data_IF_854335790760
#
_entry.id   IF_854335790760
#
_cell.length_a   1.000
_cell.length_b   1.000
_cell.length_c   1.000
_cell.angle_alpha   90.00
_cell.angle_beta   90.00
_cell.angle_gamma   90.00
#
_symmetry.space_group_name_H-M   'P 1'
#
loop_
_entity.id
_entity.type
_entity.pdbx_description
1 polymer ?
#
# COMPACT_ATOMS: atom_id res chain seq x y z
N UNK A 1 -3.52 -6.74 6.38
CA UNK A 1 -2.86 -6.12 6.80
C UNK A 1 -3.35 -4.40 6.31
N UNK A 2 -3.56 -3.75 6.94
CA UNK A 2 -3.54 -1.71 6.11
C UNK A 2 -2.30 -1.10 6.66
N UNK A 3 -1.99 -0.61 5.21
CA UNK A 3 -0.66 -0.14 5.21
C UNK A 3 -1.05 1.91 6.02
N UNK A 4 -2.38 2.08 5.09
CA UNK A 4 -2.29 3.48 5.26
C UNK A 4 -3.86 3.66 6.44
N UNK A 5 -3.27 4.98 6.90
CA UNK A 5 -4.25 5.42 8.01
C UNK A 5 -5.23 5.74 7.24
N UNK A 6 -6.73 5.22 7.42
CA UNK A 6 -7.88 6.60 6.41
C UNK A 6 -8.37 7.21 7.76
N UNK A 7 -8.10 7.31 8.91
CA UNK A 7 -8.38 8.96 9.42
C UNK A 7 -7.39 9.94 9.42
N UNK A 8 -5.98 9.43 9.01
CA UNK A 8 -5.30 10.46 8.31
C UNK A 8 -5.73 10.73 6.93
N UNK A 9 -6.07 9.81 6.51
CA UNK A 9 -6.62 10.06 4.76
C UNK A 9 -7.29 11.17 4.98
N UNK A 10 -8.27 11.10 6.10
CA UNK A 10 -9.55 11.70 6.19
C UNK A 10 -10.88 11.52 5.44
N UNK A 11 -10.70 10.13 5.07
CA UNK A 11 -11.59 9.88 4.68
C UNK A 11 -13.53 9.67 5.63
N UNK A 12 -14.71 10.74 4.49
CA UNK A 12 -15.59 10.47 5.09
C UNK A 12 -16.57 9.74 4.00
N UNK A 13 -17.70 9.23 4.94
CA UNK A 13 -18.61 8.46 4.30
C UNK A 13 -19.45 9.39 3.18
N UNK A 14 -19.19 8.28 1.36
CA UNK A 14 -19.75 9.13 0.73
C UNK A 14 -18.45 9.39 -0.60
N UNK A 15 -17.52 10.39 0.18
CA UNK A 15 -16.16 9.99 -0.86
C UNK A 15 -15.83 8.88 -1.62
N UNK A 16 -15.48 9.75 -2.93
CA UNK A 16 -14.97 8.43 -3.96
C UNK A 16 -13.65 8.54 -4.00
N UNK A 17 -13.09 7.11 -3.87
CA UNK A 17 -11.72 6.45 -3.76
C UNK A 17 -11.52 5.66 -4.99
N UNK A 18 -10.18 5.85 -4.93
CA UNK A 18 -9.42 5.12 -6.01
C UNK A 18 -8.13 4.15 -5.11
N UNK A 19 -8.24 3.06 -5.43
CA UNK A 19 -7.55 2.27 -4.76
C UNK A 19 -6.57 1.44 -6.32
N UNK A 20 -5.33 2.08 -6.06
CA UNK A 20 -4.68 2.13 -7.39
C UNK A 20 -3.70 1.23 -7.12
N UNK A 21 -3.87 -0.02 -8.07
CA UNK A 21 -2.85 -1.03 -7.56
C UNK A 21 -3.63 -1.89 -6.58
N UNK A 22 -4.45 -1.67 -6.25
CA UNK A 22 -5.76 -2.59 -5.78
C UNK A 22 -4.78 -4.12 -5.14
N UNK A 23 -4.38 -4.88 -6.12
CA UNK A 23 -4.20 -6.60 -5.92
C UNK A 23 -5.10 -6.72 -5.22
N UNK A 24 -5.21 -7.36 -3.76
CA UNK A 24 -5.72 -8.32 -3.65
C UNK A 24 -7.34 -7.09 -2.99
N UNK A 25 -7.41 -6.37 -2.67
CA UNK A 25 -8.61 -5.48 -2.48
C UNK A 25 -8.17 -5.09 -1.03
N UNK A 26 -7.51 -5.13 -0.39
CA UNK A 26 -7.65 -4.96 1.30
C UNK A 26 -7.75 -3.45 1.71
N UNK A 27 -7.00 -2.09 0.93
CA UNK A 27 -7.78 -0.87 0.89
C UNK A 27 -8.89 -0.90 0.38
N UNK A 28 -9.71 -0.95 -0.69
CA UNK A 28 -11.03 -0.91 -1.14
C UNK A 28 -11.40 -1.11 -0.47
N UNK A 29 -12.06 -2.63 0.30
CA UNK A 29 -12.53 -3.23 1.25
C UNK A 29 -12.98 -2.06 2.49
N UNK A 30 -11.61 -1.79 2.98
CA UNK A 30 -11.60 -1.59 4.23
C UNK A 30 -11.98 0.41 4.08
N UNK A 31 -11.48 1.28 3.11
CA UNK A 31 -12.18 2.59 1.97
C UNK A 31 -14.13 2.13 2.11
N UNK A 32 -14.81 1.11 1.69
CA UNK A 32 -15.86 0.57 1.46
C UNK A 32 -16.18 0.25 2.56
N UNK A 33 -15.78 -0.08 3.96
CA UNK A 33 -16.33 -0.85 5.60
C UNK A 33 -16.72 0.49 5.62
N UNK A 34 -15.78 1.90 5.19
CA UNK A 34 -15.44 3.31 6.17
C UNK A 34 -16.63 4.26 5.33
N UNK A 35 -17.72 3.67 4.02
CA UNK A 35 -18.69 4.06 3.80
C UNK A 35 -17.96 4.66 2.28
N UNK A 36 -17.03 4.72 2.19
CA UNK A 36 -16.39 5.36 0.24
C UNK A 36 -16.93 4.60 -0.76
N UNK A 37 -17.41 5.06 -1.71
CA UNK A 37 -17.67 5.04 -2.92
C UNK A 37 -16.18 4.51 -3.35
N UNK A 38 -15.80 3.25 -3.86
CA UNK A 38 -14.54 2.97 -4.33
C UNK A 38 -14.38 2.33 -5.53
N UNK A 39 -13.32 2.70 -6.00
CA UNK A 39 -12.73 2.29 -7.61
C UNK A 39 -11.53 1.10 -7.14
N UNK A 40 -11.65 0.03 -7.11
CA UNK A 40 -10.50 -1.00 -7.25
C UNK A 40 -10.03 -0.97 -8.47
N UNK A 41 -8.38 -0.50 -9.01
CA UNK A 41 -7.96 -0.30 -10.22
C UNK A 41 -6.60 -0.93 -10.12
N UNK A 42 -6.35 -1.77 -10.79
CA UNK A 42 -5.04 -2.67 -10.96
C UNK A 42 -4.78 -3.30 -12.46
N UNK A 43 -3.82 -3.62 -12.88
CA UNK A 43 -2.61 -3.73 -14.03
C UNK A 43 -3.29 -5.56 -14.52
N UNK A 44 -3.21 -6.18 -13.48
CA UNK A 44 -3.74 -7.67 -13.11
C UNK A 44 -4.69 -8.28 -13.14
N UNK A 45 -5.72 -8.13 -14.59
CA UNK A 45 -6.97 -8.58 -14.46
C UNK A 45 -7.40 -9.83 -13.85
N UNK A 46 -6.61 -10.84 -12.94
CA UNK A 46 -6.89 -11.87 -12.59
C UNK A 46 -7.14 -11.22 -10.97
N UNK A 47 -6.29 -10.46 -10.31
CA UNK A 47 -6.44 -9.31 -9.21
C UNK A 47 -7.60 -8.60 -8.78
N UNK A 48 -8.01 -7.71 -10.14
CA UNK A 48 -9.23 -7.18 -10.62
C UNK A 48 -10.41 -8.26 -10.36
N UNK A 49 -10.68 -9.32 -11.07
CA UNK A 49 -11.41 -10.54 -10.88
C UNK A 49 -11.83 -10.98 -9.55
N UNK A 50 -10.75 -11.25 -8.61
CA UNK A 50 -10.91 -11.81 -7.53
C UNK A 50 -11.46 -10.54 -6.81
N UNK A 51 -10.79 -9.49 -6.65
CA UNK A 51 -11.40 -8.42 -5.94
C UNK A 51 -12.77 -8.25 -6.43
N UNK A 52 -13.04 -7.96 -7.60
CA UNK A 52 -14.90 -7.82 -7.93
C UNK A 52 -15.34 -8.31 -6.95
N UNK A 53 -15.02 -9.86 -7.44
CA UNK A 53 -16.31 -11.30 -6.60
C UNK A 53 -16.50 -10.67 -5.30
N UNK A 54 -14.90 -10.13 -4.91
CA UNK A 54 -15.31 -10.21 -3.19
C UNK A 54 -16.17 -8.63 -2.73
N UNK A 55 -15.88 -7.86 -3.67
CA UNK A 55 -16.56 -6.61 -3.69
C UNK A 55 -18.34 -6.84 -3.50
N UNK A 56 -18.68 -7.50 -4.64
CA UNK A 56 -19.81 -7.72 -5.09
C UNK A 56 -20.60 -8.09 -3.72
N UNK A 57 -19.90 -9.10 -2.74
CA UNK A 57 -20.33 -9.80 -1.53
C UNK A 57 -20.15 -8.55 -0.20
N UNK A 58 -19.71 -7.72 -0.76
CA UNK A 58 -19.81 -6.79 0.56
C UNK A 58 -21.33 -5.87 0.23
N UNK A 59 -21.51 -5.43 1.27
CA UNK A 59 -22.41 -4.26 1.10
C UNK A 59 -21.91 -3.20 1.14
N UNK A 60 -21.96 -2.47 -0.15
CA UNK A 60 -20.99 -1.20 -0.32
C UNK A 60 -20.69 -0.95 -1.67
N UNK A 61 -20.44 0.66 -1.91
CA UNK A 61 -20.50 1.20 -3.31
C UNK A 61 -19.48 0.97 -4.01
N UNK A 62 -18.76 0.27 -5.02
CA UNK A 62 -17.40 -0.17 -5.62
C UNK A 62 -17.97 -1.03 -6.61
N UNK A 63 -16.29 -0.81 -7.57
CA UNK A 63 -16.33 -1.05 -8.68
C UNK A 63 -14.76 -1.72 -8.98
N UNK A 64 -14.67 -2.70 -9.61
CA UNK A 64 -13.20 -3.25 -9.97
C UNK A 64 -12.59 -3.20 -11.47
N UNK A 65 -11.93 -2.40 -11.35
CA UNK A 65 -11.57 -2.21 -12.95
C UNK A 65 -10.07 -2.14 -13.27
N UNK A 66 -9.39 -3.02 -14.78
CA UNK A 66 -8.58 -3.44 -15.12
C UNK A 66 -8.32 -2.01 -16.12
N UNK A 67 -6.83 -1.23 -15.92
CA UNK A 67 -5.99 -0.96 -16.83
C UNK A 67 -4.61 -0.08 -16.19
N UNK A 68 -3.87 0.07 -17.18
CA UNK A 68 -2.60 0.76 -16.78
C UNK A 68 -2.68 1.94 -16.10
N UNK A 69 -1.88 1.75 -15.10
CA UNK A 69 -1.87 3.08 -14.23
C UNK A 69 -1.05 4.48 -14.74
N UNK A 70 -0.22 4.17 -16.01
CA UNK A 70 0.34 5.40 -16.50
C UNK A 70 -0.86 6.06 -17.01
N UNK A 71 -1.52 5.65 -17.81
CA UNK A 71 -2.78 6.38 -18.03
C UNK A 71 -4.61 6.18 -18.01
N UNK A 72 -4.47 6.64 -16.55
CA UNK A 72 -6.00 6.37 -15.85
C UNK A 72 -7.25 6.99 -16.85
N UNK A 73 -8.12 6.33 -16.94
CA UNK A 73 -9.66 6.11 -18.10
C UNK A 73 -10.75 6.65 -16.87
N UNK A 74 -9.95 7.99 -16.22
CA UNK A 74 -11.05 9.01 -15.32
C UNK A 74 -10.64 10.21 -15.76
N UNK A 75 -11.63 11.43 -15.61
CA UNK A 75 -11.76 12.61 -15.61
C UNK A 75 -10.72 12.79 -14.67
N UNK A 76 -10.35 14.27 -14.94
CA UNK A 76 -9.67 15.34 -14.27
C UNK A 76 -10.41 15.93 -12.59
N UNK A 77 -9.82 15.58 -11.39
CA UNK A 77 -10.83 15.92 -10.34
C UNK A 77 -11.52 14.52 -10.04
N UNK A 78 -11.36 13.06 -10.74
CA UNK A 78 -12.84 12.23 -10.29
C UNK A 78 -12.69 12.19 -8.66
N UNK A 79 -11.51 11.76 -7.85
CA UNK A 79 -11.86 11.10 -6.57
C UNK A 79 -11.74 12.04 -5.65
N UNK A 80 -12.21 11.97 -4.37
CA UNK A 80 -11.72 12.92 -3.47
C UNK A 80 -10.80 12.08 -2.34
N UNK A 81 -10.60 10.38 -2.29
CA UNK A 81 -9.72 10.08 -2.14
C UNK A 81 -8.63 9.60 -2.89
N UNK A 82 -7.10 8.94 -2.66
CA UNK A 82 -6.35 8.19 -3.30
C UNK A 82 -5.53 7.56 -2.71
N UNK A 83 -5.50 6.19 -2.84
CA UNK A 83 -4.78 5.40 -2.07
C UNK A 83 -3.58 4.66 -3.53
N UNK A 84 -2.25 4.81 -2.89
CA UNK A 84 -1.59 3.69 -3.91
C UNK A 84 -0.61 3.13 -2.91
N UNK A 85 -0.62 2.16 -3.11
CA UNK A 85 -0.26 1.53 -1.19
C UNK A 85 0.64 0.10 -2.40
N UNK A 86 2.37 0.32 -2.16
CA UNK A 86 2.98 -0.57 -2.91
C UNK A 86 3.22 -0.61 -4.46
N UNK A 87 3.33 0.41 -4.97
CA UNK A 87 3.36 0.52 -6.62
C UNK A 87 3.92 0.92 -7.49
N UNK A 88 4.65 2.27 -7.22
CA UNK A 88 5.64 3.09 -7.87
C UNK A 88 7.10 2.12 -7.71
N UNK A 89 7.35 1.53 -6.66
CA UNK A 89 8.55 0.83 -6.69
C UNK A 89 8.19 -0.33 -7.71
N UNK A 90 7.20 -0.26 -8.56
CA UNK A 90 7.98 -1.16 -9.31
C UNK A 90 7.24 -1.19 -10.88
N UNK A 91 6.52 0.30 -11.46
CA UNK A 91 6.40 0.91 -12.31
C UNK A 91 7.77 1.84 -12.87
N UNK A 92 8.51 1.26 -14.17
CA UNK A 92 9.47 2.32 -14.28
C UNK A 92 9.14 3.59 -14.23
N UNK A 93 8.10 3.85 -14.86
CA UNK A 93 7.46 5.52 -15.07
C UNK A 93 6.83 6.05 -14.07
N UNK A 94 7.31 6.01 -12.34
CA UNK A 94 6.35 6.30 -11.80
C UNK A 94 6.25 7.75 -11.58
N UNK A 95 7.02 8.52 -12.26
CA UNK A 95 6.24 10.11 -12.16
C UNK A 95 5.26 11.00 -13.01
N UNK A 96 4.87 9.73 -14.40
CA UNK A 96 3.42 9.84 -15.10
C UNK A 96 2.35 9.10 -14.27
N UNK A 97 2.62 8.06 -13.37
CA UNK A 97 1.47 7.63 -12.26
C UNK A 97 1.48 8.99 -11.51
N UNK A 98 2.47 9.52 -10.69
CA UNK A 98 2.21 10.50 -9.71
C UNK A 98 1.47 11.82 -10.53
N UNK A 99 1.55 12.19 -11.83
CA UNK A 99 1.30 12.91 -12.62
C UNK A 99 -0.66 12.76 -12.61
N UNK A 100 -0.72 11.64 -13.27
CA UNK A 100 -2.13 11.06 -13.42
C UNK A 100 -2.72 11.02 -11.88
N UNK A 101 -2.26 10.61 -10.59
CA UNK A 101 -2.85 10.52 -9.40
C UNK A 101 -3.35 12.00 -9.25
N UNK A 102 -1.91 12.90 -9.56
CA UNK A 102 -2.57 14.34 -9.03
C UNK A 102 -3.76 15.07 -10.03
N UNK A 103 -3.29 14.40 -10.91
CA UNK A 103 -4.82 14.83 -12.11
C UNK A 103 -6.17 14.21 -11.68
N UNK A 104 -6.30 13.02 -11.66
CA UNK A 104 -7.53 12.21 -10.79
C UNK A 104 -7.91 12.80 -9.73
N UNK A 105 -7.24 13.34 -8.77
CA UNK A 105 -7.21 13.92 -7.33
C UNK A 105 -8.03 15.24 -7.71
N UNK A 106 -9.23 15.31 -7.03
CA UNK A 106 -9.87 16.67 -6.82
C UNK A 106 -9.19 17.59 -6.39
N UNK A 107 -9.27 18.78 -6.54
CA UNK A 107 -8.21 20.44 -5.33
C UNK A 107 -9.36 19.75 -3.99
N UNK A 108 -8.66 20.14 -2.46
CA UNK A 108 -8.75 19.88 -1.50
C UNK A 108 -8.63 18.39 -1.26
N UNK A 109 -8.31 17.42 -2.37
CA UNK A 109 -8.32 15.92 -1.70
C UNK A 109 -6.99 15.95 -1.59
N UNK A 110 -6.81 14.26 -0.96
CA UNK A 110 -5.88 13.56 0.01
C UNK A 110 -5.35 12.54 -0.73
N UNK A 111 -4.37 12.25 -1.58
CA UNK A 111 -3.74 11.25 -1.81
C UNK A 111 -2.81 10.84 -0.54
N UNK A 112 -2.89 8.83 -0.33
CA UNK A 112 -1.98 8.39 0.37
C UNK A 112 -1.16 7.32 -0.31
N UNK A 113 0.25 7.30 -0.86
CA UNK A 113 1.16 6.88 -1.08
C UNK A 113 1.99 5.86 -0.10
N UNK A 114 2.20 4.72 -0.51
CA UNK A 114 3.12 4.24 0.42
C UNK A 114 4.44 3.10 -0.45
N UNK A 115 4.80 3.38 -0.09
CA UNK A 115 6.30 2.81 -1.13
C UNK A 115 7.36 2.17 0.41
N UNK A 116 8.03 0.48 0.05
CA UNK A 116 9.43 -0.01 0.83
C UNK A 116 9.74 1.44 1.53
N UNK A 117 10.04 0.89 3.36
CA UNK A 117 11.27 2.24 3.75
C UNK A 117 12.40 1.54 3.20
N UNK A 118 13.35 2.98 2.77
CA UNK A 118 14.61 3.07 2.71
C UNK A 118 15.52 1.99 3.16
N UNK A 119 15.55 2.14 4.12
CA UNK A 119 16.55 1.27 5.27
C UNK A 119 16.49 -0.22 5.56
N UNK A 120 15.20 -0.79 5.99
CA UNK A 120 14.73 -2.31 6.09
C UNK A 120 14.91 -2.38 4.48
N UNK A 121 14.51 -2.03 3.32
CA UNK A 121 14.40 -2.39 1.93
C UNK A 121 15.78 -2.69 1.38
N UNK A 122 16.73 -1.51 1.89
CA UNK A 122 18.05 -2.02 1.57
C UNK A 122 18.95 -3.27 2.05
N UNK A 123 18.39 -3.37 3.46
CA UNK A 123 18.28 -4.57 3.97
C UNK A 123 18.09 -5.68 3.30
N UNK A 124 16.97 -6.06 2.80
CA UNK A 124 16.62 -7.13 1.66
C UNK A 124 17.08 -7.09 0.42
N UNK A 125 17.56 -6.20 0.05
CA UNK A 125 18.31 -6.12 -1.10
C UNK A 125 19.88 -6.91 -0.66
N UNK A 126 20.44 -6.11 0.43
CA UNK A 126 21.88 -6.95 0.84
C UNK A 126 21.54 -8.15 1.36
N UNK A 127 20.68 -8.87 1.43
CA UNK A 127 20.65 -10.14 1.77
C UNK A 127 19.90 -11.31 0.89
N UNK A 128 19.83 -10.64 0.29
CA UNK A 128 19.22 -11.62 -1.21
C UNK A 128 19.09 -10.83 -2.37
N UNK A 129 19.84 -11.09 -3.45
CA UNK A 129 19.83 -10.74 -4.87
C UNK A 129 17.97 -11.01 -5.61
N UNK A 130 17.75 -12.46 -4.98
CA UNK A 130 16.84 -13.07 -5.58
C UNK A 130 15.19 -12.22 -5.88
N UNK A 131 15.41 -11.64 -4.46
CA UNK A 131 14.38 -10.90 -3.37
C UNK A 131 14.17 -9.77 -4.70
N UNK A 132 14.65 -8.88 -5.58
CA UNK A 132 14.68 -8.19 -6.66
C UNK A 132 15.01 -8.18 -7.87
N UNK A 133 15.12 -9.27 -8.03
CA UNK A 133 15.50 -9.62 -9.26
C UNK A 133 14.62 -10.38 -10.01
N UNK A 134 13.51 -10.85 -9.27
CA UNK A 134 12.14 -11.73 -9.72
C UNK A 134 11.55 -10.97 -10.51
N UNK A 135 10.94 -11.21 -11.53
CA UNK A 135 9.82 -10.52 -12.51
C UNK A 135 9.00 -9.99 -11.66
N UNK A 136 8.55 -8.45 -11.52
CA UNK A 136 7.39 -8.07 -10.54
C UNK A 136 7.92 -7.66 -8.99
N UNK A 137 9.34 -7.79 -8.95
CA UNK A 137 10.37 -7.19 -8.03
C UNK A 137 10.56 -5.67 -7.63
N UNK A 138 10.98 -4.93 -7.00
CA UNK A 138 10.93 -4.12 -6.76
C UNK A 138 12.54 -3.42 -7.65
N UNK A 139 11.93 -2.39 -8.30
CA UNK A 139 12.89 -1.92 -9.01
C UNK A 139 14.06 -0.50 -8.79
N UNK A 140 12.98 -0.22 -7.68
CA UNK A 140 13.54 0.92 -7.05
C UNK A 140 13.69 1.10 -5.63
N UNK A 141 14.60 1.62 -4.52
CA UNK A 141 14.35 1.99 -3.40
C UNK A 141 13.91 3.86 -3.34
N UNK A 142 13.26 4.11 -2.39
CA UNK A 142 12.83 5.32 -2.60
C UNK A 142 13.52 5.82 -0.79
N UNK A 143 14.09 7.66 -1.15
CA UNK A 143 14.22 7.68 0.25
C UNK A 143 12.44 8.81 0.03
N UNK A 144 12.47 9.15 1.13
CA UNK A 144 11.52 10.28 1.77
C UNK A 144 11.19 11.55 0.91
N UNK A 145 12.82 11.85 1.40
CA UNK A 145 12.52 13.19 0.66
C UNK A 145 12.72 13.26 -1.06
N UNK A 146 13.18 12.22 -1.60
CA UNK A 146 13.00 11.75 -3.23
C UNK A 146 11.61 11.35 -3.91
N UNK A 147 10.48 10.97 -2.65
CA UNK A 147 9.28 10.72 -3.49
C UNK A 147 8.70 11.63 -2.91
N UNK A 148 8.65 12.68 -1.86
CA UNK A 148 8.42 13.61 -1.38
C UNK A 148 8.27 15.03 -2.38
N UNK A 149 9.59 15.01 -2.93
CA UNK A 149 9.97 15.66 -3.97
C UNK A 149 9.06 15.50 -5.42
N UNK A 150 9.11 14.51 -5.36
CA UNK A 150 8.20 14.03 -7.25
C UNK A 150 6.76 14.05 -6.65
N UNK A 151 6.13 14.17 -5.61
CA UNK A 151 4.91 14.61 -5.20
C UNK A 151 4.44 15.89 -5.33
N UNK A 152 5.48 17.00 -5.04
CA UNK A 152 5.52 18.22 -5.17
C UNK A 152 5.59 18.50 -6.36
N UNK A 153 7.00 17.94 -6.99
CA UNK A 153 6.69 18.57 -8.48
C UNK A 153 5.13 18.44 -9.58
N UNK A 154 4.80 17.27 -8.88
CA UNK A 154 3.19 16.93 -9.60
C UNK A 154 2.32 17.82 -9.42
N UNK A 155 2.65 19.33 -8.49
CA UNK A 155 1.63 20.43 -8.11
C UNK A 155 1.35 19.70 -6.77
N UNK A 156 1.52 18.44 -5.62
CA UNK A 156 0.52 18.09 -4.66
C UNK A 156 1.77 18.58 -3.28
N UNK A 157 0.68 18.76 -2.60
CA UNK A 157 1.71 19.31 -0.60
C UNK A 157 1.73 18.34 -0.11
N UNK A 158 3.17 18.32 0.53
CA UNK A 158 2.84 16.67 1.31
C UNK A 158 3.07 17.25 2.63
N UNK A 159 1.77 16.93 3.30
CA UNK A 159 1.21 16.88 4.91
C UNK A 159 1.75 16.67 5.60
N UNK A 160 1.81 14.88 5.18
CA UNK A 160 2.53 14.23 6.55
C UNK A 160 2.89 13.41 5.95
N UNK A 161 3.91 12.06 6.94
CA UNK A 161 4.86 11.01 6.81
C UNK A 161 4.47 10.56 8.14
N UNK A 162 4.32 9.04 7.70
CA UNK A 162 4.21 7.96 8.55
C UNK A 162 5.27 6.77 8.10
N UNK A 163 5.03 5.48 9.21
CA UNK A 163 5.61 4.24 8.90
C UNK A 163 4.17 3.19 9.21
N UNK A 164 4.96 1.99 8.55
CA UNK A 164 4.20 1.13 8.66
C UNK A 164 4.76 -0.60 8.88
N UNK A 165 4.16 -1.89 9.76
CA UNK A 165 4.74 -2.76 9.80
C UNK A 165 5.45 -3.09 10.12
N UNK A 166 6.04 -2.50 11.55
CA UNK A 166 6.99 -2.99 12.53
C UNK A 166 7.38 -4.36 12.13
N UNK A 167 6.74 -5.30 12.66
CA UNK A 167 7.08 -6.79 12.70
C UNK A 167 7.49 -7.63 11.47
N UNK A 168 7.09 -6.71 10.49
CA UNK A 168 7.08 -7.09 9.12
C UNK A 168 8.56 -7.26 8.55
N UNK A 169 8.99 -6.11 8.79
CA UNK A 169 10.92 -6.16 7.88
C UNK A 169 11.56 -7.26 9.53
N UNK A 170 11.68 -7.91 9.81
CA UNK A 170 12.16 -8.72 10.78
C UNK A 170 11.79 -10.48 9.58
N UNK A 171 10.57 -9.81 9.60
CA UNK A 171 9.98 -11.73 8.75
C UNK A 171 10.58 -11.70 7.38
N UNK A 172 10.76 -10.49 6.68
CA UNK A 172 11.46 -10.64 5.20
C UNK A 172 12.38 -10.46 5.36
N UNK A 173 13.65 -9.95 6.08
CA UNK A 173 15.08 -10.60 6.26
C UNK A 173 14.99 -11.57 6.72
N UNK A 174 14.29 -12.17 7.70
CA UNK A 174 13.93 -14.13 7.65
C UNK A 174 13.93 -14.61 6.21
N UNK A 175 13.28 -14.34 5.96
CA UNK A 175 12.78 -14.66 4.14
C UNK A 175 14.13 -14.79 3.29
N UNK A 176 14.60 -13.26 3.43
CA UNK A 176 16.09 -12.90 2.41
C UNK A 176 16.97 -14.09 2.98
N UNK A 177 17.60 -14.44 3.78
CA UNK A 177 18.45 -14.99 4.74
C UNK A 177 18.15 -16.70 4.01
N UNK A 178 17.06 -17.24 4.06
CA UNK A 178 16.77 -18.39 4.05
C UNK A 178 15.66 -19.02 2.61
N UNK A 179 15.99 -17.93 2.08
CA UNK A 179 15.26 -17.98 0.41
C UNK A 179 13.95 -17.38 0.33
N UNK A 180 13.87 -16.66 -0.42
CA UNK A 180 12.81 -15.92 -0.31
C UNK A 180 11.47 -16.31 -0.66
N UNK A 181 11.76 -17.63 -1.30
CA UNK A 181 10.45 -18.51 -1.91
C UNK A 181 10.17 -19.96 -0.96
N UNK A 182 11.18 -19.53 0.15
CA UNK A 182 11.27 -21.06 0.69
C UNK A 182 10.09 -21.11 2.43
N UNK A 183 8.77 -21.04 1.84
CA UNK A 183 7.94 -20.70 2.64
C UNK A 183 7.68 -21.90 3.57
N UNK A 184 8.16 -23.51 3.17
CA UNK A 184 7.76 -24.49 4.10
C UNK A 184 9.38 -24.31 4.92
N UNK A 185 10.00 -23.36 5.40
CA UNK A 185 10.85 -22.96 6.07
C UNK A 185 10.47 -23.36 7.75
N UNK A 186 10.39 -23.67 8.27
CA UNK A 186 10.32 -23.91 10.13
C UNK A 186 9.96 -22.05 10.72
N UNK A 187 11.16 -21.89 10.52
CA UNK A 187 11.38 -20.09 11.17
C UNK A 187 9.96 -19.15 10.50
N UNK A 188 10.20 -19.49 8.73
CA UNK A 188 9.79 -18.97 8.62
C UNK A 188 7.57 -18.87 9.02
N UNK A 189 7.82 -20.29 9.21
CA UNK A 189 6.13 -21.06 8.90
C UNK A 189 5.81 -20.37 10.63
N UNK A 190 6.93 -20.18 11.71
CA UNK A 190 6.66 -19.73 12.85
C UNK A 190 6.30 -18.55 13.03
N UNK A 191 7.18 -17.92 11.93
CA UNK A 191 6.94 -16.25 12.41
C UNK A 191 5.88 -15.56 11.88
N UNK A 192 5.17 -16.59 10.46
CA UNK A 192 4.15 -16.34 9.64
C UNK A 192 2.87 -16.41 10.86
N UNK A 193 3.25 -17.51 11.42
CA UNK A 193 1.84 -17.99 12.59
C UNK A 193 1.59 -16.68 13.72
N UNK A 194 3.02 -16.21 14.04
CA UNK A 194 2.41 -14.98 14.86
C UNK A 194 1.70 -13.54 14.40
N UNK A 195 2.73 -13.61 12.77
CA UNK A 195 1.93 -12.66 11.96
C UNK A 195 0.70 -12.55 11.84
N UNK A 196 0.02 -13.33 11.59
CA UNK A 196 -1.35 -14.23 11.23
C UNK A 196 -2.27 -14.28 12.49
N UNK A 197 -1.64 -14.76 13.37
CA UNK A 197 -2.39 -14.45 14.91
C UNK A 197 -3.06 -13.84 15.25
N UNK A 198 -2.87 -12.66 15.19
CA UNK A 198 -3.44 -11.07 15.26
C UNK A 198 -4.64 -11.58 14.98
N UNK A 199 -4.44 -11.43 13.29
CA UNK A 199 -6.01 -11.60 12.26
C UNK A 199 -7.01 -12.82 12.68
N UNK A 200 -6.20 -13.69 13.37
CA UNK A 200 -7.24 -15.10 13.57
C UNK A 200 -8.36 -14.87 14.70
N UNK A 201 -7.56 -14.29 15.97
CA UNK A 201 -7.98 -14.62 16.67
C UNK A 201 -8.37 -13.29 17.67
N UNK A 202 -9.60 -12.66 17.57
CA UNK A 202 -10.74 -11.41 17.72
C UNK A 202 -10.69 -11.84 18.93
N UNK A 203 -11.07 -11.24 20.16
CA UNK A 203 -10.35 -9.35 20.64
C UNK A 203 -9.18 -9.51 21.89
N UNK A 204 -9.03 -10.66 22.28
CA UNK A 204 -8.40 -10.73 23.86
C UNK A 204 -6.86 -10.77 23.39
N UNK A 205 -6.20 -11.14 22.58
CA UNK A 205 -4.74 -11.09 22.11
C UNK A 205 -4.22 -10.48 21.51
N UNK A 206 -5.09 -9.54 20.18
CA UNK A 206 -4.60 -8.46 19.74
C UNK A 206 -3.79 -7.23 20.03
N UNK A 207 -3.57 -6.96 21.39
CA UNK A 207 -3.17 -6.35 21.96
C UNK A 207 -1.70 -6.15 22.17
N UNK A 208 -0.97 -7.58 22.30
CA UNK A 208 0.17 -7.52 22.33
C UNK A 208 1.60 -7.38 21.13
N UNK A 209 0.69 -8.38 19.71
CA UNK A 209 1.03 -8.03 18.46
C UNK A 209 1.33 -6.42 17.93
N UNK A 210 0.12 -6.24 18.08
CA UNK A 210 -0.49 -4.45 17.79
C UNK A 210 0.66 -3.28 18.55
N UNK A 211 0.70 -3.81 19.88
CA UNK A 211 1.82 -2.76 20.79
C UNK A 211 3.04 -3.01 20.34
N UNK A 212 3.97 -4.40 20.28
CA UNK A 212 5.28 -4.66 19.45
C UNK A 212 5.19 -3.98 18.22
N UNK A 213 3.94 -4.36 17.14
CA UNK A 213 4.29 -3.56 16.12
C UNK A 213 4.28 -1.94 16.03
N UNK A 214 3.58 -1.37 16.83
CA UNK A 214 3.59 0.13 17.02
C UNK A 214 4.64 0.64 17.45
N UNK A 215 5.36 -0.12 18.22
CA UNK A 215 6.71 -0.04 19.00
C UNK A 215 7.74 -0.21 18.21
N UNK A 216 7.57 -0.70 17.40
CA UNK A 216 9.16 -1.20 16.23
C UNK A 216 8.99 -0.36 15.07
N UNK A 217 7.54 0.31 14.57
CA UNK A 217 7.15 0.76 13.79
C UNK A 217 8.18 1.98 13.34
N UNK A 218 8.54 3.06 13.70
CA UNK A 218 9.27 4.21 14.01
C UNK A 218 10.44 3.37 13.83
N UNK A 219 11.01 2.68 14.04
CA UNK A 219 13.11 2.33 14.02
C UNK A 219 12.89 1.19 12.90
N UNK A 220 11.77 0.24 12.51
CA UNK A 220 11.94 -0.75 11.75
C UNK A 220 10.90 -0.59 10.92
N UNK A 221 9.82 0.13 10.89
CA UNK A 221 8.81 0.04 10.07
C UNK A 221 8.68 -0.65 8.34
N UNK A 222 8.69 -1.24 7.79
CA UNK A 222 8.92 -1.71 6.46
C UNK A 222 8.45 -0.70 5.19
N UNK A 223 7.51 -0.08 5.54
CA UNK A 223 6.38 0.77 4.67
C UNK A 223 6.64 2.28 4.91
N UNK A 224 7.34 3.21 4.06
CA UNK A 224 6.80 4.54 4.40
C UNK A 224 5.66 4.50 3.82
N UNK A 225 4.89 6.02 4.24
CA UNK A 225 3.28 6.50 4.27
C UNK A 225 3.52 8.00 3.94
N UNK A 226 3.60 8.64 2.65
CA UNK A 226 3.43 10.07 2.49
C UNK A 226 1.61 10.44 2.31
N UNK A 227 1.06 11.05 2.93
CA UNK A 227 0.03 12.02 2.61
C UNK A 227 0.36 13.16 2.29
N UNK A 228 -0.67 13.26 0.55
CA UNK A 228 -0.40 14.39 0.08
C UNK A 228 -1.75 15.14 -0.07
N UNK A 229 -1.87 16.32 0.02
CA UNK A 229 -3.17 17.11 -0.84
C UNK A 229 -2.89 17.77 -2.05
N UNK A 230 -4.02 17.60 -3.14
CA UNK A 230 -4.05 18.91 -4.13
C UNK A 230 -4.62 20.30 -3.37
N UNK A 231 -4.30 20.96 -4.06
CA UNK A 231 -4.08 22.08 -3.58
C UNK A 231 -5.56 23.09 -3.97
#
# INVERSE_FOLDING_TARGET
>A
MLTVDFARLGLQPGDRVLDLGCGAGRHAYEAMRLGGRVVAFDVDAAAVKDTAVVMEACDGDGAAVNGDALRLPFPDGAFDRVVAAEVLEHIPGDTVVIAELSRVLRPGGVLAVTVPRWGPELANWALSDEYHTVPGGHIRIYRASALASRLSDAGLVVEGRGYAHGLHAPYWWLRCLVGVGNDSHPLVRAYHEVLCWDIERRPVVSGVTRALDAALTPFIGKSLVLYARQP
#
